data_IF_288189900352
#
_entry.id   IF_288189900352
#
_cell.length_a   1.000
_cell.length_b   1.000
_cell.length_c   1.000
_cell.angle_alpha   90.00
_cell.angle_beta   90.00
_cell.angle_gamma   90.00
#
_symmetry.space_group_name_H-M   'P 1'
#
loop_
_entity.id
_entity.type
_entity.pdbx_description
1 polymer ?
#
# COMPACT_ATOMS: atom_id res chain seq x y z
N UNK A 1 27.46 3.19 -17.57
CA UNK A 1 26.07 3.50 -16.49
C UNK A 1 24.85 2.36 -16.73
N UNK A 2 24.98 1.65 -15.69
CA UNK A 2 24.39 0.55 -15.11
C UNK A 2 22.92 1.10 -15.12
N UNK A 3 21.84 0.71 -16.49
CA UNK A 3 20.21 1.45 -16.22
C UNK A 3 19.40 0.18 -15.23
N UNK A 4 19.08 1.54 -14.46
CA UNK A 4 18.36 0.81 -13.46
C UNK A 4 17.28 -0.13 -14.29
N UNK A 5 16.99 -1.40 -14.03
CA UNK A 5 15.46 -1.95 -14.40
C UNK A 5 14.48 -1.61 -13.16
N UNK A 6 13.58 -0.86 -13.65
CA UNK A 6 12.51 -0.27 -12.87
C UNK A 6 11.61 -1.61 -12.89
N UNK A 7 11.09 -2.13 -11.55
CA UNK A 7 10.17 -3.42 -11.05
C UNK A 7 8.58 -3.43 -12.03
N UNK A 8 8.18 -2.10 -12.17
CA UNK A 8 6.57 -2.02 -12.73
C UNK A 8 7.31 -1.78 -14.38
N UNK A 9 6.14 -1.97 -15.26
CA UNK A 9 5.60 -2.19 -16.66
C UNK A 9 5.02 -0.97 -16.50
N UNK A 10 5.22 -0.24 -17.53
CA UNK A 10 4.17 1.04 -18.02
C UNK A 10 2.48 0.63 -17.94
N UNK A 11 2.28 -0.79 -18.26
CA UNK A 11 0.31 -0.90 -17.90
C UNK A 11 0.67 -1.19 -16.49
N UNK A 12 1.89 -1.56 -15.60
CA UNK A 12 1.17 -1.33 -14.21
C UNK A 12 1.61 -0.40 -13.93
N UNK A 13 2.00 0.43 -14.38
CA UNK A 13 1.85 2.13 -13.42
C UNK A 13 0.69 2.74 -14.64
N UNK A 14 -0.06 2.62 -15.47
CA UNK A 14 -1.11 3.15 -15.55
C UNK A 14 -2.44 2.13 -15.12
N UNK A 15 -2.59 1.05 -14.59
CA UNK A 15 -3.24 0.60 -13.51
C UNK A 15 -3.19 1.31 -12.71
N UNK A 16 -2.01 1.01 -11.65
CA UNK A 16 -1.90 2.23 -10.40
C UNK A 16 -2.32 3.60 -10.19
N UNK A 17 -2.02 4.15 -11.21
CA UNK A 17 -2.63 5.54 -11.34
C UNK A 17 -4.23 5.67 -11.78
N UNK A 18 -4.65 4.80 -12.27
CA UNK A 18 -6.02 4.59 -12.37
C UNK A 18 -7.10 4.37 -11.11
N UNK A 19 -5.99 3.69 -10.26
CA UNK A 19 -6.62 3.08 -9.34
C UNK A 19 -6.64 4.63 -8.22
N UNK A 20 -4.92 4.92 -8.25
CA UNK A 20 -5.00 6.21 -7.23
C UNK A 20 -6.14 7.56 -7.85
N UNK A 21 -6.39 7.57 -8.91
CA UNK A 21 -7.15 8.55 -9.97
C UNK A 21 -9.02 7.80 -8.80
N UNK A 22 -9.23 6.93 -9.11
CA UNK A 22 -10.32 6.42 -8.15
C UNK A 22 -10.27 6.65 -6.89
N UNK A 23 -9.65 6.18 -5.87
CA UNK A 23 -9.59 6.47 -4.59
C UNK A 23 -8.83 7.10 -3.76
N UNK A 24 -7.90 7.99 -4.57
CA UNK A 24 -6.83 9.20 -3.96
C UNK A 24 -5.95 8.52 -2.87
N UNK A 25 -5.92 7.58 -3.23
CA UNK A 25 -4.64 6.99 -2.02
C UNK A 25 -4.72 5.39 -2.37
N UNK A 26 -3.50 4.61 -2.29
CA UNK A 26 -3.25 3.50 -2.62
C UNK A 26 -2.13 3.01 -0.82
N UNK A 27 -2.54 1.62 -0.72
CA UNK A 27 -1.76 0.98 0.49
C UNK A 27 -0.83 0.41 -0.55
N UNK A 28 0.33 0.60 0.12
CA UNK A 28 1.40 -0.50 -0.13
C UNK A 28 2.32 -1.04 0.79
N UNK A 29 2.31 -2.59 0.93
CA UNK A 29 3.20 -3.05 1.41
C UNK A 29 4.51 -3.06 1.15
N UNK A 30 5.48 -3.36 1.87
CA UNK A 30 6.63 -3.58 1.34
C UNK A 30 7.42 -4.57 2.08
N UNK A 31 7.89 -5.50 1.64
CA UNK A 31 8.59 -7.14 1.87
C UNK A 31 9.74 -7.44 1.40
N UNK A 32 10.47 -7.27 2.38
CA UNK A 32 12.33 -7.67 1.97
C UNK A 32 12.78 -8.75 2.33
N UNK A 33 12.90 -9.81 1.64
CA UNK A 33 12.99 -11.73 1.52
C UNK A 33 14.39 -11.43 2.25
N UNK A 34 14.20 -11.89 3.43
CA UNK A 34 15.09 -12.75 4.33
C UNK A 34 15.68 -11.76 5.34
N UNK A 35 15.17 -10.21 5.48
CA UNK A 35 15.78 -9.38 6.48
C UNK A 35 15.17 -9.92 7.85
N UNK A 36 14.27 -11.02 7.94
CA UNK A 36 13.80 -11.25 9.56
C UNK A 36 12.93 -9.99 9.84
N UNK A 37 12.34 -9.11 9.30
CA UNK A 37 11.84 -7.91 9.65
C UNK A 37 10.16 -8.65 8.80
N UNK A 38 9.22 -7.89 9.97
CA UNK A 38 8.01 -7.84 9.23
C UNK A 38 8.28 -6.66 8.01
N UNK A 39 6.87 -6.72 6.74
CA UNK A 39 6.80 -5.61 5.70
C UNK A 39 6.74 -4.52 6.97
N UNK A 40 6.78 -3.38 6.24
CA UNK A 40 6.46 -2.28 5.96
C UNK A 40 5.59 -2.03 4.78
N UNK A 41 4.20 -0.70 5.40
CA UNK A 41 3.71 -0.49 4.91
C UNK A 41 3.79 1.11 5.02
N UNK A 42 3.12 1.74 3.86
CA UNK A 42 2.88 3.47 3.57
C UNK A 42 1.47 3.60 2.57
N UNK A 43 0.72 4.57 3.47
CA UNK A 43 -0.09 5.46 2.11
C UNK A 43 0.53 6.27 1.19
N UNK A 44 -0.37 5.82 0.04
CA UNK A 44 0.92 6.77 -1.04
C UNK A 44 -0.15 7.56 -1.91
N UNK A 45 -0.26 8.77 -2.14
CA UNK A 45 -1.16 9.91 -3.21
C UNK A 45 -0.85 10.03 -4.51
N UNK A 46 0.56 9.45 -4.83
CA UNK A 46 0.93 9.68 -6.14
C UNK A 46 1.70 8.70 -7.07
N UNK A 47 2.15 8.25 -7.95
CA UNK A 47 2.76 7.37 -8.54
C UNK A 47 4.37 8.50 -8.13
N UNK A 48 4.35 9.50 -8.13
CA UNK A 48 5.71 9.90 -7.71
C UNK A 48 6.24 9.30 -6.08
N UNK A 49 4.78 9.43 -5.23
CA UNK A 49 5.74 8.49 -3.81
C UNK A 49 5.96 7.55 -3.98
N UNK A 50 5.56 7.02 -5.21
CA UNK A 50 5.59 5.52 -5.45
C UNK A 50 7.45 4.95 -6.28
N UNK A 51 7.15 6.39 -6.59
CA UNK A 51 8.73 6.50 -7.83
C UNK A 51 9.34 6.51 -6.54
N UNK A 52 9.42 6.95 -5.51
CA UNK A 52 10.36 7.54 -4.92
C UNK A 52 10.40 6.53 -3.63
N UNK A 53 9.44 5.58 -3.34
CA UNK A 53 9.57 4.26 -1.92
C UNK A 53 10.00 3.40 -2.85
N UNK A 54 10.01 3.35 -4.33
CA UNK A 54 10.75 2.49 -5.04
C UNK A 54 12.54 2.67 -5.53
N UNK A 55 12.84 3.73 -5.44
CA UNK A 55 14.50 4.00 -5.48
C UNK A 55 14.72 4.17 -3.85
N UNK A 56 14.14 4.42 -2.78
CA UNK A 56 14.54 4.22 -1.41
C UNK A 56 14.88 2.89 -1.00
N UNK A 57 13.94 2.09 -0.95
CA UNK A 57 13.92 0.77 -1.06
C UNK A 57 14.70 -0.18 -1.17
N UNK A 58 15.21 0.53 -3.00
CA UNK A 58 16.95 -0.27 -3.77
C UNK A 58 18.03 0.39 -2.84
N UNK A 59 17.84 1.56 -2.11
CA UNK A 59 19.42 1.72 -1.56
C UNK A 59 19.45 1.30 -0.45
N UNK A 60 18.09 0.84 0.20
CA UNK A 60 18.05 0.56 1.68
C UNK A 60 19.05 -0.87 1.59
N UNK A 61 18.64 -1.65 0.53
CA UNK A 61 18.84 -3.00 0.94
C UNK A 61 20.01 -4.01 0.30
N UNK A 62 20.95 -3.23 -0.54
CA UNK A 62 22.33 -3.67 -1.03
C UNK A 62 21.68 -4.36 -1.87
N UNK A 63 22.74 -5.24 -3.10
CA UNK A 63 21.80 -5.70 -4.54
C UNK A 63 21.45 -6.92 -4.65
N UNK A 64 21.30 -8.05 -3.45
CA UNK A 64 21.32 -9.57 -2.99
C UNK A 64 20.07 -9.31 -2.32
N UNK A 65 18.89 -8.39 -1.89
CA UNK A 65 17.67 -8.67 -1.42
C UNK A 65 16.58 -8.87 -2.53
N UNK A 66 16.15 -9.61 -2.86
CA UNK A 66 14.26 -9.66 -3.87
C UNK A 66 13.70 -8.42 -2.23
N UNK A 67 13.08 -7.72 -3.17
CA UNK A 67 11.98 -6.83 -2.95
C UNK A 67 10.71 -6.88 -3.04
N UNK A 68 9.31 -7.25 -2.46
CA UNK A 68 8.20 -7.56 -2.61
C UNK A 68 7.41 -6.05 -2.34
N UNK A 69 7.11 -5.77 -3.46
CA UNK A 69 5.57 -4.84 -3.22
C UNK A 69 4.12 -5.29 -3.48
N UNK A 70 3.09 -5.39 -2.65
CA UNK A 70 2.16 -5.53 -2.55
C UNK A 70 1.27 -4.55 -2.55
N UNK A 71 0.71 -4.39 -3.64
CA UNK A 71 -0.43 -2.78 -3.26
C UNK A 71 -1.75 -2.92 -3.47
N UNK A 72 -2.85 -2.64 -2.39
CA UNK A 72 -3.67 -2.44 -2.42
C UNK A 72 -4.87 -1.55 -3.13
N UNK A 73 -5.77 -1.88 -3.80
CA UNK A 73 -6.71 -0.94 -4.15
C UNK A 73 -7.90 -0.02 -3.62
N UNK A 74 -7.86 -1.58 -2.75
CA UNK A 74 -9.31 -0.83 -1.65
C UNK A 74 -8.73 0.22 -0.23
N UNK A 75 -9.33 1.42 0.59
CA UNK A 75 -8.59 1.62 1.23
C UNK A 75 -8.87 0.75 2.39
N UNK A 76 -8.13 0.33 3.13
CA UNK A 76 -7.78 -0.72 4.40
C UNK A 76 -7.72 0.07 5.08
N UNK A 77 -8.45 1.44 5.77
CA UNK A 77 -8.26 1.67 6.67
C UNK A 77 -9.50 3.09 6.54
N UNK A 78 -10.70 2.83 6.19
CA UNK A 78 -11.53 3.07 5.56
C UNK A 78 -12.38 4.32 6.40
N UNK A 79 -12.39 4.90 7.65
CA UNK A 79 -12.69 5.30 8.91
C UNK A 79 -11.41 6.49 9.53
N UNK A 80 -12.14 7.61 9.16
CA UNK A 80 -10.60 8.46 9.04
C UNK A 80 -10.82 10.00 9.97
N UNK A 81 -10.21 10.42 10.46
CA UNK A 81 -10.02 11.64 11.03
C UNK A 81 -9.48 12.13 12.05
N UNK A 82 -10.17 13.36 13.24
CA UNK A 82 -9.43 13.63 14.15
C UNK A 82 -9.87 12.31 15.13
N UNK A 83 -9.35 11.66 16.24
CA UNK A 83 -9.32 11.12 17.16
C UNK A 83 -10.33 11.98 18.09
N UNK A 84 -11.77 12.30 18.07
CA UNK A 84 -13.05 12.74 18.64
C UNK A 84 -14.19 12.01 19.06
N UNK A 85 -15.24 11.81 19.57
CA UNK A 85 -16.24 11.16 19.49
C UNK A 85 -17.11 11.67 18.73
N UNK A 86 -17.24 12.35 17.49
CA UNK A 86 -17.60 11.84 16.26
C UNK A 86 -17.40 10.38 15.57
N UNK A 87 -15.90 10.65 15.58
CA UNK A 87 -14.78 9.56 14.90
C UNK A 87 -15.24 8.05 15.70
N UNK A 88 -15.36 8.25 16.62
CA UNK A 88 -15.72 6.94 17.98
C UNK A 88 -17.14 6.42 17.12
N UNK A 89 -18.00 7.14 17.57
CA UNK A 89 -19.28 6.67 17.73
C UNK A 89 -19.49 6.34 16.49
N UNK A 90 -18.88 6.67 15.36
CA UNK A 90 -19.01 6.40 13.68
C UNK A 90 -18.10 5.30 13.71
N UNK A 91 -17.30 5.13 14.32
CA UNK A 91 -16.55 3.78 14.33
C UNK A 91 -17.75 2.66 15.02
N UNK A 92 -17.83 2.82 15.97
CA UNK A 92 -18.52 1.88 16.70
C UNK A 92 -19.79 1.22 16.15
N UNK A 93 -20.25 2.39 15.79
CA UNK A 93 -21.31 2.04 14.86
C UNK A 93 -21.18 1.35 13.80
N UNK A 94 -19.86 1.36 12.54
CA UNK A 94 -19.74 0.95 11.08
C UNK A 94 -18.56 -0.83 11.59
N UNK A 95 -18.16 -0.77 12.70
CA UNK A 95 -17.13 -2.01 13.54
C UNK A 95 -18.18 -2.93 14.07
N UNK A 96 -18.86 -3.89 13.41
CA UNK A 96 -19.42 -4.93 14.43
C UNK A 96 -18.61 -5.11 15.72
N UNK A 97 -19.19 -5.16 16.78
CA UNK A 97 -18.91 -6.17 18.27
C UNK A 97 -17.99 -7.70 17.52
N UNK A 98 -17.05 -7.65 18.26
CA UNK A 98 -16.43 -9.46 17.80
C UNK A 98 -15.71 -9.19 16.70
N UNK A 99 -15.73 -7.99 15.91
CA UNK A 99 -14.94 -7.79 14.53
C UNK A 99 -13.33 -7.32 14.96
N UNK A 100 -12.09 -7.98 15.01
CA UNK A 100 -10.68 -7.10 14.95
C UNK A 100 -10.65 -6.00 13.84
N UNK A 101 -9.91 -4.89 14.17
CA UNK A 101 -9.83 -3.40 14.35
C UNK A 101 -8.44 -3.45 14.61
N UNK A 102 -7.67 -2.48 13.94
CA UNK A 102 -6.37 -1.13 13.93
C UNK A 102 -6.45 0.22 14.04
N UNK A 103 -6.05 1.09 14.90
CA UNK A 103 -6.14 2.20 15.14
C UNK A 103 -4.81 2.71 14.46
N UNK A 104 -4.33 3.15 13.26
CA UNK A 104 -3.03 3.55 12.84
C UNK A 104 -2.81 5.04 12.79
N UNK A 105 -2.10 5.84 13.01
CA UNK A 105 -1.69 7.13 12.89
C UNK A 105 -1.73 7.33 11.15
N UNK A 106 -2.43 8.44 10.87
CA UNK A 106 -2.87 9.25 9.55
C UNK A 106 -1.27 9.72 9.04
N UNK A 107 -0.66 9.48 8.53
CA UNK A 107 0.85 9.81 7.99
C UNK A 107 0.72 9.05 6.50
N UNK A 108 1.42 10.38 6.09
CA UNK A 108 1.47 10.15 4.44
C UNK A 108 2.83 9.79 3.72
N UNK A 109 3.23 9.28 3.17
CA UNK A 109 4.57 9.05 2.25
C UNK A 109 5.29 10.13 2.03
N UNK A 110 6.55 10.62 2.97
CA UNK A 110 7.64 9.39 2.99
C UNK A 110 7.73 8.64 4.45
N UNK A 111 6.72 9.23 5.01
CA UNK A 111 6.49 8.46 6.66
C UNK A 111 5.55 6.99 6.71
N UNK A 112 6.49 5.69 7.08
CA UNK A 112 5.95 4.42 7.43
C UNK A 112 4.49 4.78 7.63
N UNK A 113 3.75 3.79 7.89
CA UNK A 113 2.63 3.75 8.63
C UNK A 113 2.91 2.69 9.66
N UNK A 114 3.06 3.79 10.75
CA UNK A 114 3.23 3.58 11.87
C UNK A 114 2.12 2.53 12.31
N UNK A 115 2.39 1.22 13.02
CA UNK A 115 1.29 0.21 13.47
C UNK A 115 1.12 0.84 14.49
N UNK A 116 -0.55 1.09 14.91
CA UNK A 116 -1.20 1.52 16.04
C UNK A 116 -1.57 0.40 16.72
N UNK A 117 -2.57 0.48 18.10
CA UNK A 117 -2.89 -0.68 18.66
C UNK A 117 -4.21 -0.74 17.43
N UNK A 118 -4.63 -2.07 18.32
CA UNK A 118 -5.96 -2.59 17.69
C UNK A 118 -6.44 -3.71 18.86
N UNK A 119 -7.65 -4.22 18.63
CA UNK A 119 -8.80 -4.76 19.12
C UNK A 119 -9.66 -5.23 18.83
N UNK A 120 -10.22 -6.03 19.45
CA UNK A 120 -11.30 -7.35 18.90
C UNK A 120 -12.76 -7.26 18.92
N UNK A 121 -13.15 -6.19 20.18
CA UNK A 121 -14.42 -5.61 20.45
C UNK A 121 -14.49 -4.31 20.98
N UNK A 122 -15.77 -3.59 20.86
CA UNK A 122 -15.79 -2.52 21.19
C UNK A 122 -15.26 -1.73 22.54
N UNK A 123 -14.79 -2.53 23.37
CA UNK A 123 -14.39 -2.47 24.62
C UNK A 123 -13.42 -2.22 24.52
N UNK A 124 -12.36 -2.61 23.76
CA UNK A 124 -10.98 -2.66 23.51
C UNK A 124 -10.98 -1.39 22.50
N UNK A 125 -11.62 -1.14 21.44
CA UNK A 125 -11.86 -0.30 20.70
C UNK A 125 -12.06 1.48 21.51
N UNK A 126 -12.99 1.68 22.27
CA UNK A 126 -13.17 2.77 23.44
C UNK A 126 -11.66 3.08 24.51
N UNK A 127 -11.17 2.19 24.65
CA UNK A 127 -9.63 1.94 25.38
C UNK A 127 -8.55 2.22 24.55
N UNK A 128 -8.23 1.50 23.10
CA UNK A 128 -7.35 2.22 22.29
C UNK A 128 -7.29 3.53 21.47
N UNK A 129 -8.87 3.96 21.41
CA UNK A 129 -8.89 5.09 20.92
C UNK A 129 -9.22 6.06 21.57
N UNK A 130 -9.09 6.29 23.35
CA UNK A 130 -8.72 7.30 24.58
C UNK A 130 -6.94 7.90 24.48
N UNK A 131 -5.89 6.72 23.93
CA UNK A 131 -4.77 6.85 23.41
C UNK A 131 -4.11 7.35 23.00
N UNK A 132 -4.82 7.76 22.03
CA UNK A 132 -4.84 8.47 20.40
C UNK A 132 -5.87 9.76 20.61
N UNK A 133 -6.70 10.34 21.52
CA UNK A 133 -7.36 11.23 21.26
C UNK A 133 -6.71 12.74 20.96
N UNK A 134 -7.29 12.95 20.09
CA UNK A 134 -6.86 14.97 19.58
C UNK A 134 -6.20 14.34 18.09
N UNK A 135 -5.63 13.14 18.14
CA UNK A 135 -4.66 12.98 16.95
C UNK A 135 -5.09 12.30 15.71
N UNK A 136 -4.54 12.55 14.15
CA UNK A 136 -5.16 12.45 12.71
C UNK A 136 -5.25 11.17 12.93
N UNK A 137 -6.10 10.08 13.08
CA UNK A 137 -6.16 8.42 12.27
C UNK A 137 -6.57 8.25 11.75
N UNK A 138 -6.52 6.59 11.03
CA UNK A 138 -7.13 6.00 10.39
C UNK A 138 -8.09 4.50 11.31
N UNK A 139 -8.95 4.36 11.13
CA UNK A 139 -9.53 2.83 11.54
C UNK A 139 -10.05 1.95 10.72
N UNK A 140 -9.70 0.41 10.37
CA UNK A 140 -9.87 -0.38 9.35
C UNK A 140 -8.97 -1.54 10.17
N UNK A 141 -9.26 -2.65 9.47
CA UNK A 141 -8.01 -3.95 9.59
C UNK A 141 -6.91 -3.64 8.64
N UNK A 142 -6.00 -4.93 9.15
CA UNK A 142 -4.70 -4.64 8.46
C UNK A 142 -4.93 -5.93 7.32
N UNK A 143 -4.64 -5.83 6.19
CA UNK A 143 -4.54 -6.69 5.32
C UNK A 143 -4.36 -8.14 5.22
N UNK A 144 -4.30 -9.03 5.23
CA UNK A 144 -3.39 -10.21 5.56
C UNK A 144 -3.47 -10.88 3.70
N UNK A 145 -1.87 -10.61 4.04
CA UNK A 145 -1.37 -10.39 2.52
C UNK A 145 -0.35 -11.62 2.72
N UNK A 146 -0.01 -11.96 3.62
CA UNK A 146 0.72 -13.23 3.78
C UNK A 146 -0.37 -14.46 3.38
N UNK A 147 -1.37 -14.45 3.78
CA UNK A 147 -2.44 -15.64 3.13
C UNK A 147 -2.02 -16.36 1.56
N UNK A 148 -2.24 -17.61 1.45
CA UNK A 148 -2.55 -18.33 0.41
C UNK A 148 -3.51 -17.76 -0.76
N UNK A 149 -4.03 -17.05 -0.07
CA UNK A 149 -5.61 -16.93 -0.71
C UNK A 149 -5.81 -16.17 -1.55
N UNK A 150 -4.96 -14.88 -1.73
CA UNK A 150 -4.95 -13.38 -2.75
C UNK A 150 -4.67 -13.37 -3.78
N UNK A 151 -4.94 -14.77 -4.61
CA UNK A 151 -5.34 -15.17 -5.62
C UNK A 151 -6.45 -15.15 -6.28
N UNK A 152 -7.54 -15.17 -5.35
CA UNK A 152 -8.71 -14.42 -5.35
C UNK A 152 -9.40 -13.50 -5.97
N UNK A 153 -8.40 -12.04 -5.53
CA UNK A 153 -8.40 -10.74 -5.56
C UNK A 153 -7.60 -10.26 -6.84
N UNK A 154 -7.45 -10.75 -7.88
CA UNK A 154 -6.87 -10.29 -8.79
C UNK A 154 -6.85 -8.45 -9.61
N UNK A 155 -8.36 -8.50 -9.39
CA UNK A 155 -8.40 -6.88 -9.39
C UNK A 155 -8.51 -5.76 -7.93
N UNK A 156 -8.14 -6.14 -7.43
CA UNK A 156 -8.02 -5.71 -6.22
C UNK A 156 -6.52 -5.47 -5.40
N UNK A 157 -5.53 -6.17 -5.67
CA UNK A 157 -4.24 -6.26 -5.08
C UNK A 157 -3.12 -6.79 -6.52
N UNK A 158 -2.15 -5.71 -6.06
CA UNK A 158 -1.45 -5.63 -7.44
C UNK A 158 -0.25 -6.15 -6.45
N UNK A 159 0.82 -7.47 -6.88
CA UNK A 159 1.82 -7.38 -6.27
C UNK A 159 3.43 -7.39 -7.37
N UNK A 160 4.26 -6.81 -7.33
CA UNK A 160 5.37 -6.79 -8.17
C UNK A 160 6.73 -7.34 -7.16
N UNK A 161 7.77 -8.12 -7.35
CA UNK A 161 8.43 -8.59 -7.14
C UNK A 161 9.42 -8.15 -7.91
N UNK A 162 11.12 -8.03 -7.27
CA UNK A 162 12.50 -7.46 -8.22
C UNK A 162 13.53 -7.87 -7.36
N UNK A 163 14.66 -8.61 -8.01
CA UNK A 163 15.89 -8.85 -7.59
C UNK A 163 16.89 -8.59 -8.22
N UNK A 164 18.00 -6.99 -7.67
CA UNK A 164 18.94 -6.44 -8.49
C UNK A 164 20.15 -7.06 -9.69
N UNK A 165 20.28 -8.08 -9.30
CA UNK A 165 21.25 -9.00 -9.57
C UNK A 165 20.63 -10.13 -10.61
N UNK A 166 19.29 -10.02 -11.26
CA UNK A 166 19.16 -11.12 -11.89
C UNK A 166 17.70 -10.82 -12.91
N UNK A 167 17.78 -10.85 -14.37
CA UNK A 167 16.57 -9.98 -14.85
C UNK A 167 15.37 -10.20 -14.40
N UNK A 168 14.43 -9.64 -13.68
CA UNK A 168 13.67 -8.85 -12.87
C UNK A 168 12.55 -10.13 -12.97
N UNK A 169 12.25 -11.04 -12.35
CA UNK A 169 11.26 -11.81 -12.07
C UNK A 169 10.27 -11.50 -11.92
N UNK A 170 9.34 -11.12 -12.71
CA UNK A 170 8.11 -10.33 -12.29
C UNK A 170 7.38 -12.10 -11.61
N UNK A 171 7.28 -12.34 -10.45
CA UNK A 171 6.28 -13.52 -9.91
C UNK A 171 5.04 -12.73 -9.79
N UNK A 172 3.76 -12.93 -10.60
CA UNK A 172 2.31 -12.78 -10.13
C UNK A 172 2.25 -11.33 -10.22
N UNK A 173 1.69 -10.78 -11.39
CA UNK A 173 0.55 -10.04 -11.87
C UNK A 173 0.52 -9.71 -12.94
N UNK A 174 -0.22 -9.48 -14.06
CA UNK A 174 -0.67 -8.85 -15.46
C UNK A 174 -0.18 -7.77 -16.06
N UNK A 175 0.93 -8.33 -16.68
CA UNK A 175 1.92 -7.23 -17.82
C UNK A 175 0.76 -6.86 -18.56
N UNK A 176 -0.13 -6.81 -18.50
CA UNK A 176 -1.51 -6.66 -18.88
C UNK A 176 -2.53 -5.74 -18.71
N UNK A 177 -2.80 -4.36 -19.12
CA UNK A 177 -3.78 -3.99 -18.69
C UNK A 177 -4.40 -3.17 -19.69
N UNK A 178 -5.43 -3.48 -20.55
CA UNK A 178 -6.60 -3.02 -21.29
C UNK A 178 -6.43 -1.50 -21.78
N UNK A 179 -6.71 -0.36 -20.79
CA UNK A 179 -7.27 0.49 -21.02
C UNK A 179 -5.81 1.46 -21.74
N UNK A 180 -4.76 0.79 -20.89
CA UNK A 180 -3.33 1.00 -21.60
C UNK A 180 -2.82 1.01 -22.92
N UNK A 181 -3.35 -0.59 -23.02
CA UNK A 181 -3.24 -1.02 -24.73
C UNK A 181 -4.49 -0.66 -25.35
N UNK A 182 -4.84 -0.03 -25.24
CA UNK A 182 -6.46 0.90 -26.28
C UNK A 182 -6.13 2.05 -26.29
N UNK A 183 -5.39 3.03 -25.19
CA UNK A 183 -5.46 4.41 -25.23
C UNK A 183 -3.96 4.64 -24.45
N UNK A 184 -3.02 4.10 -25.03
CA UNK A 184 -1.48 4.14 -24.17
C UNK A 184 -1.14 6.08 -24.11
N UNK A 185 -1.50 6.96 -25.32
CA UNK A 185 -1.53 8.46 -25.22
C UNK A 185 -2.22 8.37 -24.01
N UNK A 186 -3.20 8.49 -23.03
CA UNK A 186 -3.53 8.55 -21.94
C UNK A 186 -2.40 8.82 -20.68
N UNK A 187 -1.63 7.99 -20.98
CA UNK A 187 -0.75 7.75 -20.12
C UNK A 187 0.82 8.18 -20.38
N UNK A 188 1.02 8.57 -21.17
CA UNK A 188 2.38 9.80 -22.34
C UNK A 188 3.02 10.31 -20.48
N UNK A 189 2.41 10.77 -19.85
CA UNK A 189 2.89 11.28 -18.89
C UNK A 189 3.91 10.14 -17.87
N UNK A 190 3.01 9.37 -17.92
CA UNK A 190 3.96 8.06 -16.33
C UNK A 190 5.31 7.55 -17.60
N UNK A 191 5.53 7.56 -18.64
CA UNK A 191 7.01 7.65 -19.73
C UNK A 191 7.64 8.86 -19.06
N UNK A 192 7.42 9.68 -19.31
CA UNK A 192 8.04 10.64 -18.69
C UNK A 192 8.27 10.74 -17.41
N UNK A 193 7.70 10.85 -16.25
CA UNK A 193 8.00 10.87 -14.60
C UNK A 193 8.60 8.93 -14.43
N UNK A 194 8.44 8.27 -15.10
CA UNK A 194 9.30 6.75 -14.60
C UNK A 194 10.91 6.75 -15.63
N UNK A 195 11.49 7.22 -16.96
CA UNK A 195 12.47 7.31 -17.56
C UNK A 195 13.68 8.14 -16.82
N UNK A 196 13.57 8.96 -15.71
CA UNK A 196 14.68 9.88 -14.95
C UNK A 196 14.68 8.52 -13.89
#
# INVERSE_FOLDING_TARGET
MSGFSYPFSLHNLALLSDWLNENGELYVDVYWAKSGHSGTAFFIHSLQDLKSLVASSQTMTGHWITIYFTVLRQLQFPLRGIANEELLERALKQIPDNQPFEIVYLRYFPEMRNHGDGGKNHSDLRREFTEVSGELICIGQEPDVESENLGSKVNEIFTVSFKQDSASSMSKNQDFYEPYAKHPEHYQWIEELWRV
#
